data_IF_381756911150
#
_entry.id   IF_381756911150
#
_cell.length_a   1.000
_cell.length_b   1.000
_cell.length_c   1.000
_cell.angle_alpha   90.00
_cell.angle_beta   90.00
_cell.angle_gamma   90.00
#
_symmetry.space_group_name_H-M   'P 1'
#
loop_
_entity.id
_entity.type
_entity.pdbx_description
1 polymer ?
#
# COMPACT_ATOMS: atom_id res chain seq x y z
N UNK A 1 -13.01 5.43 15.83
CA UNK A 1 -13.32 4.32 15.36
C UNK A 1 -12.87 4.13 13.37
N UNK A 2 -12.45 3.40 13.04
CA UNK A 2 -11.69 4.09 11.49
C UNK A 2 -12.56 2.41 10.74
N UNK A 3 -13.56 2.93 10.14
CA UNK A 3 -14.35 1.72 9.28
C UNK A 3 -13.99 1.97 7.64
N UNK A 4 -13.81 0.79 7.07
CA UNK A 4 -13.38 0.70 5.32
C UNK A 4 -14.68 -0.24 4.84
N UNK A 5 -15.83 0.47 3.91
CA UNK A 5 -17.04 0.05 3.77
C UNK A 5 -16.52 -1.31 2.41
N UNK A 6 -16.70 -2.21 2.30
CA UNK A 6 -16.55 -3.08 1.27
C UNK A 6 -18.15 -3.47 1.13
N UNK A 7 -19.46 -3.70 -0.24
CA UNK A 7 -20.60 -3.79 -0.84
C UNK A 7 -21.31 -4.71 0.49
N UNK A 8 -20.58 -5.12 1.72
CA UNK A 8 -21.76 -5.23 2.55
C UNK A 8 -21.49 -5.71 3.80
N UNK A 9 -20.20 -5.59 4.58
CA UNK A 9 -19.38 -5.57 5.53
C UNK A 9 -18.62 -4.31 5.92
N UNK A 10 -18.93 -3.73 7.00
CA UNK A 10 -18.28 -2.74 7.61
C UNK A 10 -16.84 -3.25 8.35
N UNK A 11 -15.60 -3.48 8.15
CA UNK A 11 -14.79 -3.56 8.55
C UNK A 11 -14.03 -2.73 9.63
N UNK A 12 -14.43 -2.99 10.95
CA UNK A 12 -14.04 -1.89 12.18
C UNK A 12 -12.29 -2.41 11.72
N UNK A 13 -10.78 -1.56 12.63
CA UNK A 13 -9.68 -1.13 12.73
C UNK A 13 -9.50 -2.48 13.26
N UNK A 14 -8.71 -3.21 13.29
CA UNK A 14 -7.83 -4.43 13.61
C UNK A 14 -6.70 -4.28 14.73
N UNK A 15 -5.89 -3.27 14.59
CA UNK A 15 -4.86 -3.18 15.10
C UNK A 15 -4.69 -1.24 15.03
N UNK A 16 -5.45 -0.99 16.66
CA UNK A 16 -4.97 0.78 16.23
C UNK A 16 -3.84 1.25 16.87
N UNK A 17 -2.91 1.89 16.24
CA UNK A 17 -1.68 2.78 16.32
C UNK A 17 -2.25 4.10 17.52
N UNK A 18 -1.43 3.65 18.61
CA UNK A 18 -1.42 4.66 19.91
C UNK A 18 -0.88 5.71 20.13
N UNK A 19 -0.70 6.47 20.92
CA UNK A 19 -0.35 7.58 20.75
C UNK A 19 0.45 7.46 22.44
N UNK A 20 0.86 8.49 23.29
CA UNK A 20 1.46 8.58 24.50
C UNK A 20 0.37 8.14 25.17
N UNK A 21 -0.46 9.18 25.07
CA UNK A 21 -2.03 9.69 25.79
C UNK A 21 -3.18 8.54 25.57
N UNK A 22 -2.90 7.07 24.86
CA UNK A 22 -3.29 6.15 24.57
C UNK A 22 -4.47 6.85 23.64
N UNK A 23 -4.71 7.81 22.61
CA UNK A 23 -5.52 8.03 21.25
C UNK A 23 -4.96 7.31 20.45
N UNK A 24 -6.07 6.86 19.95
CA UNK A 24 -5.43 6.48 18.52
C UNK A 24 -5.43 7.23 17.12
N UNK A 25 -4.27 7.29 17.12
CA UNK A 25 -3.53 7.61 15.73
C UNK A 25 -3.59 7.46 14.22
N UNK A 26 -3.80 6.38 14.39
CA UNK A 26 -3.49 5.42 13.27
C UNK A 26 -4.46 4.03 13.22
N UNK A 27 -4.57 3.11 12.02
CA UNK A 27 -5.01 1.45 11.89
C UNK A 27 -3.84 1.03 10.99
N UNK A 28 -4.11 -0.23 11.18
CA UNK A 28 -3.58 -1.32 10.53
C UNK A 28 -4.56 -2.63 10.19
N UNK A 29 -4.83 -2.82 9.13
CA UNK A 29 -5.32 -3.86 8.84
C UNK A 29 -4.65 -4.62 8.43
N UNK A 30 -5.12 -6.18 8.46
CA UNK A 30 -4.33 -7.04 8.28
C UNK A 30 -4.62 -7.90 6.77
N UNK A 31 -3.55 -8.34 6.09
CA UNK A 31 -4.42 -9.45 4.88
C UNK A 31 -5.30 -8.03 3.71
N UNK A 32 -5.02 -7.30 4.11
CA UNK A 32 -6.27 -5.81 2.64
C UNK A 32 -5.37 -6.44 1.03
N UNK A 33 -6.46 -6.81 0.62
CA UNK A 33 -6.77 -7.16 -0.75
C UNK A 33 -7.11 -5.94 -1.68
N UNK A 34 -5.96 -4.90 -1.93
CA UNK A 34 -6.45 -3.87 -2.98
C UNK A 34 -7.09 -4.49 -3.97
N UNK A 35 -8.43 -4.10 -4.21
CA UNK A 35 -9.24 -4.26 -5.55
C UNK A 35 -8.95 -3.18 -6.27
N UNK A 36 -9.72 -3.37 -7.56
CA UNK A 36 -10.12 -1.86 -8.53
C UNK A 36 -11.01 -1.30 -7.80
N UNK A 37 -11.57 -1.33 -6.97
CA UNK A 37 -12.54 -0.51 -6.21
C UNK A 37 -12.12 0.78 -5.06
N UNK A 38 -12.93 1.55 -5.18
CA UNK A 38 -12.60 2.82 -3.65
C UNK A 38 -13.45 2.34 -2.39
N UNK A 39 -12.23 2.19 -1.55
CA UNK A 39 -12.39 2.48 -0.34
C UNK A 39 -13.28 3.44 0.08
N UNK A 40 -14.07 3.41 1.29
CA UNK A 40 -14.89 4.60 2.28
C UNK A 40 -14.19 4.50 3.50
N UNK A 41 -13.27 5.70 3.86
CA UNK A 41 -13.08 5.47 5.61
C UNK A 41 -13.76 6.63 6.27
N UNK A 42 -14.46 5.87 6.83
CA UNK A 42 -14.91 7.06 8.09
C UNK A 42 -14.07 6.76 9.45
N UNK A 43 -13.36 8.06 9.80
CA UNK A 43 -12.90 8.35 11.52
C UNK A 43 -13.70 9.27 12.55
N UNK A 44 -14.27 8.23 12.92
CA UNK A 44 -14.71 9.35 14.28
C UNK A 44 -14.69 9.36 16.01
N UNK A 45 -14.61 9.96 16.39
CA UNK A 45 -14.33 10.23 17.86
C UNK A 45 -15.68 10.21 18.72
N UNK A 46 -15.21 9.75 20.17
CA UNK A 46 -15.83 10.67 21.51
C UNK A 46 -15.21 11.25 22.66
N UNK A 47 -15.68 11.98 23.31
CA UNK A 47 -15.68 12.37 24.31
C UNK A 47 -16.11 12.63 25.25
N UNK A 48 -16.00 12.75 26.66
CA UNK A 48 -17.18 13.55 27.65
C UNK A 48 -17.35 14.58 28.21
N UNK A 49 -16.48 15.54 27.16
CA UNK A 49 -16.92 16.89 27.30
C UNK A 49 -17.67 17.75 26.24
N UNK A 50 -17.18 16.53 25.15
CA UNK A 50 -18.05 17.80 23.72
C UNK A 50 -18.65 16.34 22.53
N UNK A 51 -18.99 17.31 21.65
CA UNK A 51 -19.57 15.75 20.80
C UNK A 51 -17.74 16.26 20.08
N UNK A 52 -17.47 14.99 18.89
CA UNK A 52 -16.20 14.80 18.11
C UNK A 52 -17.01 14.47 16.60
N UNK A 53 -16.96 15.76 15.43
CA UNK A 53 -17.28 15.75 14.24
C UNK A 53 -16.22 14.53 13.47
N UNK A 54 -16.44 13.92 12.93
CA UNK A 54 -16.26 12.60 11.87
C UNK A 54 -15.83 13.29 10.72
N UNK A 55 -14.72 12.41 10.36
CA UNK A 55 -14.27 12.19 8.99
C UNK A 55 -14.34 11.26 8.33
N UNK A 56 -14.76 11.31 6.78
CA UNK A 56 -15.11 10.66 6.02
C UNK A 56 -14.21 10.72 4.57
N UNK A 57 -14.04 9.70 3.75
CA UNK A 57 -13.48 9.59 2.49
C UNK A 57 -13.41 8.73 1.45
N UNK A 58 -13.31 9.12 0.26
CA UNK A 58 -13.49 7.72 -0.73
C UNK A 58 -12.31 8.08 -1.11
N UNK A 59 -11.60 6.49 -0.95
CA UNK A 59 -10.04 6.33 -1.66
C UNK A 59 -9.89 5.20 -2.69
N UNK A 60 -9.21 5.48 -3.44
CA UNK A 60 -8.64 4.83 -4.92
C UNK A 60 -8.12 3.94 -3.90
N UNK A 61 -7.81 2.95 -3.62
CA UNK A 61 -6.87 1.89 -3.29
C UNK A 61 -5.28 1.76 -3.29
N UNK A 62 -5.31 1.60 -4.99
CA UNK A 62 -4.58 1.63 -5.83
C UNK A 62 -4.02 3.10 -6.15
N UNK A 63 -4.11 3.89 -5.67
CA UNK A 63 -3.58 5.14 -6.05
C UNK A 63 -2.34 5.59 -4.38
N UNK A 64 -2.86 4.69 -3.58
CA UNK A 64 -2.36 4.99 -2.70
C UNK A 64 -1.08 3.69 -2.01
N UNK A 65 -1.65 3.04 -3.12
CA UNK A 65 -0.23 1.49 -2.73
C UNK A 65 0.92 1.68 -2.94
N UNK A 66 1.90 1.31 -1.88
CA UNK A 66 3.71 1.67 -1.95
C UNK A 66 3.90 0.34 -2.63
N UNK A 67 4.44 0.64 -3.87
CA UNK A 67 4.91 -0.55 -4.44
C UNK A 67 6.31 -0.74 -3.89
N UNK A 68 6.33 -2.36 -3.98
CA UNK A 68 8.17 -2.66 -3.44
C UNK A 68 9.01 -2.45 -4.47
N UNK A 69 10.11 -2.93 -4.08
CA UNK A 69 11.14 -2.66 -5.41
C UNK A 69 10.98 -3.93 -6.56
N UNK A 70 11.58 -4.10 -7.39
CA UNK A 70 11.44 -5.23 -8.45
C UNK A 70 12.11 -6.21 -7.68
N UNK A 71 11.83 -7.71 -7.73
CA UNK A 71 11.67 -9.30 -7.06
C UNK A 71 12.92 -9.68 -8.26
N UNK A 72 13.85 -10.69 -7.38
CA UNK A 72 14.80 -11.46 -7.63
C UNK A 72 15.43 -10.71 -9.24
N UNK A 73 15.91 -9.64 -8.83
CA UNK A 73 17.18 -8.98 -9.36
C UNK A 73 18.13 -9.64 -9.92
N UNK A 74 18.85 -10.10 -11.48
CA UNK A 74 19.84 -10.99 -11.40
C UNK A 74 20.29 -10.19 -12.52
N UNK A 75 21.91 -11.00 -12.67
CA UNK A 75 22.57 -9.92 -13.60
C UNK A 75 23.62 -11.76 -14.23
N UNK A 76 23.48 -11.38 -15.59
CA UNK A 76 24.31 -12.96 -16.09
C UNK A 76 24.98 -12.23 -17.08
N UNK A 77 26.52 -12.17 -16.90
CA UNK A 77 27.80 -11.82 -17.64
C UNK A 77 28.30 -12.53 -17.96
N UNK A 78 28.49 -12.54 -19.05
CA UNK A 78 28.87 -14.08 -19.69
C UNK A 78 30.32 -13.42 -20.32
N UNK A 79 31.59 -14.14 -19.57
CA UNK A 79 33.00 -13.69 -20.21
C UNK A 79 33.63 -13.56 -21.90
N UNK A 80 32.78 -14.00 -22.27
CA UNK A 80 32.84 -14.37 -23.71
C UNK A 80 32.40 -13.35 -24.84
N UNK A 81 31.16 -12.59 -24.17
CA UNK A 81 30.47 -11.45 -24.47
C UNK A 81 30.65 -9.93 -23.49
N UNK A 82 30.99 -9.18 -24.44
CA UNK A 82 30.77 -7.58 -23.32
C UNK A 82 29.87 -7.30 -22.82
N UNK A 83 28.48 -8.10 -22.70
CA UNK A 83 27.47 -8.10 -22.40
C UNK A 83 26.82 -8.67 -20.97
N UNK A 84 26.43 -7.79 -20.22
CA UNK A 84 25.53 -8.29 -19.14
C UNK A 84 23.75 -8.49 -19.65
N UNK A 85 23.56 -9.23 -19.34
CA UNK A 85 22.21 -9.20 -19.04
C UNK A 85 21.32 -9.33 -17.79
N UNK A 86 20.21 -8.37 -17.59
CA UNK A 86 19.88 -7.93 -16.25
C UNK A 86 18.47 -8.05 -16.09
N UNK A 87 17.97 -9.34 -15.27
CA UNK A 87 16.42 -9.82 -15.27
C UNK A 87 15.81 -9.49 -13.77
N UNK A 88 14.77 -9.33 -13.73
CA UNK A 88 14.12 -9.00 -13.08
C UNK A 88 12.33 -9.57 -13.48
N UNK A 89 11.83 -9.47 -11.64
CA UNK A 89 10.53 -9.50 -11.63
C UNK A 89 9.68 -8.29 -11.25
N UNK A 90 8.56 -8.43 -11.71
CA UNK A 90 7.75 -6.81 -11.26
C UNK A 90 7.58 -6.97 -9.57
N UNK A 91 7.45 -5.65 -9.12
CA UNK A 91 7.10 -5.41 -7.84
C UNK A 91 5.50 -6.20 -7.65
N UNK A 92 5.30 -6.55 -6.27
CA UNK A 92 3.98 -7.00 -5.99
C UNK A 92 3.05 -5.46 -5.64
N UNK A 93 2.02 -5.78 -6.45
CA UNK A 93 0.58 -5.05 -6.87
C UNK A 93 -0.60 -5.92 -6.96
N UNK A 94 -1.51 -5.37 -6.01
CA UNK A 94 -2.74 -5.93 -5.54
C UNK A 94 -3.81 -5.35 -6.97
N UNK A 95 -2.96 -4.40 -7.83
CA UNK A 95 -3.61 -3.57 -9.01
C UNK A 95 -3.49 -4.79 -10.16
N UNK A 96 -3.64 -5.51 -10.19
CA UNK A 96 -3.23 -6.94 -11.39
C UNK A 96 -3.46 -6.43 -12.68
N UNK A 97 -4.51 -5.83 -13.06
CA UNK A 97 -5.17 -5.11 -14.35
C UNK A 97 -3.87 -4.40 -14.79
N UNK A 98 -3.04 -3.58 -14.22
CA UNK A 98 -1.92 -2.40 -14.62
C UNK A 98 -0.68 -2.93 -14.25
N UNK A 99 -0.26 -4.30 -14.35
CA UNK A 99 1.19 -4.87 -13.85
C UNK A 99 1.97 -4.55 -15.11
N UNK A 100 1.73 -3.95 -16.30
CA UNK A 100 2.19 -3.88 -17.73
C UNK A 100 2.84 -2.41 -17.64
N UNK A 101 2.21 -1.60 -16.50
CA UNK A 101 2.21 -0.13 -16.56
C UNK A 101 3.60 0.15 -15.89
N UNK A 102 4.37 -0.69 -15.41
CA UNK A 102 5.46 -0.61 -14.46
C UNK A 102 6.70 0.55 -15.53
N UNK A 103 7.30 1.61 -15.27
CA UNK A 103 8.60 2.12 -15.58
C UNK A 103 9.61 2.04 -14.63
N UNK A 104 10.77 1.94 -14.90
CA UNK A 104 11.89 1.09 -13.89
C UNK A 104 13.14 2.34 -14.61
N UNK A 105 13.49 2.54 -13.66
CA UNK A 105 14.92 3.12 -13.48
C UNK A 105 15.91 2.31 -12.94
N UNK A 106 17.12 2.27 -13.74
CA UNK A 106 17.96 1.54 -13.28
C UNK A 106 19.32 2.42 -13.66
N UNK A 107 20.15 2.51 -12.21
CA UNK A 107 21.41 3.00 -11.63
C UNK A 107 22.24 1.86 -11.90
N UNK A 108 23.85 2.17 -12.78
CA UNK A 108 24.53 1.40 -12.51
C UNK A 108 25.99 1.83 -12.46
N UNK A 109 26.57 1.86 -11.63
CA UNK A 109 27.89 2.27 -11.18
C UNK A 109 29.00 1.34 -11.71
N UNK A 110 29.58 2.50 -12.13
CA UNK A 110 31.25 1.76 -12.40
C UNK A 110 31.97 2.03 -11.55
N UNK A 111 32.96 1.49 -10.58
CA UNK A 111 34.16 1.31 -9.79
C UNK A 111 35.45 1.75 -10.38
#
# INVERSE_FOLDING_TARGET
YFAVCRDDEEMECELYVKDENCRNMGCIFQNVTIGTEKAYFLVNGSSKDSLIQFYDEYIDLYKIEILTAPLNITAHCTRDSASCIITWHPPLTSHVEKAKCFQYEISIQNE
#
